data_IF_250304732143
#
_entry.id   IF_250304732143
#
_cell.length_a   1.000
_cell.length_b   1.000
_cell.length_c   1.000
_cell.angle_alpha   90.00
_cell.angle_beta   90.00
_cell.angle_gamma   90.00
#
_symmetry.space_group_name_H-M   'P 1'
#
loop_
_entity.id
_entity.type
_entity.pdbx_description
1 polymer ?
#
# COMPACT_ATOMS: atom_id res chain seq x y z
N UNK A 1 6.40 19.56 -2.74
CA UNK A 1 5.14 19.31 -3.11
C UNK A 1 4.59 17.33 -1.85
N UNK A 2 3.94 18.02 -1.14
CA UNK A 2 3.71 16.85 0.14
C UNK A 2 2.29 16.06 -0.06
N UNK A 3 3.89 15.13 -0.22
CA UNK A 3 2.88 13.26 -0.32
C UNK A 3 2.34 12.97 1.05
N UNK A 4 1.07 12.66 1.22
CA UNK A 4 0.37 12.21 2.69
C UNK A 4 0.74 11.04 2.87
N UNK A 5 1.74 10.21 3.57
CA UNK A 5 2.08 9.02 3.39
C UNK A 5 1.13 8.64 4.79
N UNK A 6 0.31 7.02 4.49
CA UNK A 6 -0.32 6.67 5.13
C UNK A 6 -0.52 5.10 5.36
N UNK A 7 0.19 5.06 6.85
CA UNK A 7 0.61 3.93 7.09
C UNK A 7 -1.14 3.39 7.72
N UNK A 8 -1.48 2.19 7.27
CA UNK A 8 -2.85 1.71 7.56
C UNK A 8 -2.63 0.45 8.25
N UNK A 9 -2.97 0.28 9.62
CA UNK A 9 -2.93 -0.75 10.49
C UNK A 9 -4.29 -1.39 9.89
N UNK A 10 -4.49 -2.74 10.05
CA UNK A 10 -5.60 -3.47 9.90
C UNK A 10 -6.57 -2.91 10.65
N UNK A 11 -8.22 -2.94 10.70
CA UNK A 11 -9.16 -2.23 11.11
C UNK A 11 -9.28 -3.29 12.31
N UNK A 12 -9.70 -3.20 13.42
CA UNK A 12 -10.08 -4.29 14.48
C UNK A 12 -11.20 -5.05 14.07
N UNK A 13 -11.22 -6.46 14.48
CA UNK A 13 -12.14 -7.35 14.32
C UNK A 13 -13.53 -7.19 13.74
N UNK A 14 -13.99 -6.55 14.46
CA UNK A 14 -15.38 -5.61 14.59
C UNK A 14 -16.01 -4.74 13.01
N UNK A 15 -14.94 -3.92 12.76
CA UNK A 15 -14.82 -2.86 11.58
C UNK A 15 -14.39 -4.10 10.28
N UNK A 16 -14.13 -5.34 10.24
CA UNK A 16 -13.49 -5.75 8.53
C UNK A 16 -14.88 -5.73 8.16
N UNK A 17 -15.93 -6.15 8.51
CA UNK A 17 -17.15 -5.93 8.33
C UNK A 17 -18.21 -5.01 7.35
N UNK A 18 -17.90 -4.21 7.88
CA UNK A 18 -18.26 -2.41 7.73
C UNK A 18 -17.65 -1.99 6.38
N UNK A 19 -16.94 -2.56 5.70
CA UNK A 19 -16.73 -2.10 4.20
C UNK A 19 -16.48 -0.53 4.48
N UNK A 20 -15.67 0.35 5.70
CA UNK A 20 -15.39 1.10 5.96
C UNK A 20 -13.82 1.35 5.71
N UNK A 21 -12.75 0.61 5.63
CA UNK A 21 -11.54 0.44 5.30
C UNK A 21 -11.61 0.96 3.36
N UNK A 22 -12.31 0.17 2.92
CA UNK A 22 -12.76 0.06 1.46
C UNK A 22 -13.32 1.29 1.00
N UNK A 23 -14.42 2.06 1.68
CA UNK A 23 -14.93 3.20 1.51
C UNK A 23 -13.97 4.40 1.29
N UNK A 24 -12.87 3.88 2.90
CA UNK A 24 -11.56 5.34 2.81
C UNK A 24 -10.65 4.88 1.70
N UNK A 25 -10.36 4.25 1.02
CA UNK A 25 -9.45 3.57 0.23
C UNK A 25 -10.35 4.72 -1.56
N UNK A 26 -11.79 3.68 -1.01
CA UNK A 26 -12.28 4.58 -2.65
C UNK A 26 -12.18 6.06 -2.99
N UNK A 27 -12.26 6.66 -1.72
CA UNK A 27 -12.16 7.72 -1.29
C UNK A 27 -10.89 8.48 -1.73
N UNK A 28 -10.04 7.68 -1.21
CA UNK A 28 -8.54 8.15 -1.15
C UNK A 28 -8.01 7.81 -3.19
N UNK A 29 -8.78 7.22 -3.93
CA UNK A 29 -8.77 6.58 -4.95
C UNK A 29 -9.02 7.79 -5.53
N UNK A 30 -10.62 8.03 -5.41
CA UNK A 30 -10.99 9.16 -6.54
C UNK A 30 -10.56 10.36 -6.02
N UNK A 31 -10.08 10.74 -4.98
CA UNK A 31 -9.17 12.04 -4.88
C UNK A 31 -7.98 11.82 -5.07
N UNK A 32 -6.98 11.35 -5.21
CA UNK A 32 -5.59 11.10 -5.99
C UNK A 32 -6.14 11.49 -7.56
N UNK A 33 -6.82 10.62 -8.13
CA UNK A 33 -7.56 10.67 -9.68
C UNK A 33 -7.85 12.11 -9.99
N UNK A 34 -8.70 12.72 -9.19
CA UNK A 34 -9.17 14.39 -9.32
C UNK A 34 -7.65 15.13 -9.41
N UNK A 35 -6.85 14.78 -8.55
CA UNK A 35 -5.87 15.68 -8.25
C UNK A 35 -4.04 15.60 -9.13
N UNK A 36 -4.92 14.70 -9.67
CA UNK A 36 -3.69 14.35 -10.80
C UNK A 36 -2.75 13.11 -10.29
N UNK A 37 -2.48 12.62 -9.69
CA UNK A 37 -1.76 11.47 -9.01
C UNK A 37 -1.37 10.51 -10.24
N UNK A 38 0.06 10.24 -9.79
CA UNK A 38 0.57 9.09 -10.52
C UNK A 38 -0.03 7.42 -10.28
N UNK A 39 -0.39 7.49 -9.04
CA UNK A 39 -0.60 5.77 -8.70
C UNK A 39 -1.08 6.80 -6.85
N UNK A 40 -1.27 5.26 -6.19
CA UNK A 40 -1.81 5.74 -5.08
C UNK A 40 -1.31 4.38 -4.70
N UNK A 41 -0.42 4.18 -3.28
CA UNK A 41 0.79 3.06 -2.90
C UNK A 41 0.10 2.60 -1.31
N UNK A 42 0.74 1.81 -0.58
CA UNK A 42 -0.11 1.27 0.62
C UNK A 42 1.03 0.60 0.68
N UNK A 43 1.90 0.08 2.31
CA UNK A 43 2.81 -0.71 2.71
C UNK A 43 1.77 -1.39 3.95
N UNK A 44 2.16 -3.16 3.16
CA UNK A 44 1.31 -3.69 3.86
C UNK A 44 1.90 -4.85 4.49
N UNK A 45 2.31 -4.87 5.55
CA UNK A 45 2.74 -6.21 6.20
C UNK A 45 3.22 -7.63 5.49
N UNK A 46 4.61 -8.34 5.25
CA UNK A 46 4.60 -9.75 4.35
C UNK A 46 3.58 -11.11 4.79
N UNK A 47 3.44 -10.49 6.59
CA UNK A 47 2.73 -11.76 7.07
C UNK A 47 1.39 -11.55 6.46
N UNK A 48 0.40 -10.48 6.65
CA UNK A 48 -0.64 -10.56 6.24
C UNK A 48 -1.13 -10.64 4.97
N UNK A 49 -1.42 -12.21 4.67
CA UNK A 49 -1.80 -12.12 3.24
C UNK A 49 -3.32 -12.27 3.17
N UNK A 50 -4.12 -11.99 4.06
CA UNK A 50 -4.92 -11.41 4.25
C UNK A 50 -5.36 -10.41 3.77
N UNK A 51 -5.00 -9.19 3.88
CA UNK A 51 -4.88 -7.69 3.93
C UNK A 51 -4.10 -8.02 2.34
N UNK A 52 -2.96 -8.18 1.99
CA UNK A 52 -2.54 -8.50 0.44
C UNK A 52 -3.62 -8.93 -0.29
N UNK A 53 -4.17 -10.53 0.20
CA UNK A 53 -5.10 -10.39 -1.05
C UNK A 53 -6.15 -9.98 -1.14
N UNK A 54 -6.72 -9.12 -0.37
CA UNK A 54 -8.03 -7.89 0.00
C UNK A 54 -7.28 -7.23 -2.11
N UNK A 55 -6.09 -6.33 -1.44
CA UNK A 55 -5.59 -5.44 -2.35
C UNK A 55 -5.50 -5.70 -3.90
N UNK A 56 -4.77 -6.84 -3.91
CA UNK A 56 -4.60 -7.38 -4.66
C UNK A 56 -6.19 -7.39 -5.82
N UNK A 57 -6.83 -7.70 -5.30
CA UNK A 57 -8.73 -8.20 -5.56
C UNK A 57 -9.26 -6.97 -5.75
N UNK A 58 -8.24 -5.33 -5.28
CA UNK A 58 -8.88 -4.04 -5.30
C UNK A 58 -8.04 -3.73 -6.87
N UNK A 59 -7.32 -4.34 -7.33
CA UNK A 59 -6.27 -3.76 -8.46
C UNK A 59 -4.65 -2.99 -7.88
N UNK A 60 -4.62 -3.56 -7.00
CA UNK A 60 -3.14 -3.41 -6.08
C UNK A 60 -2.30 -4.33 -6.77
N UNK A 61 -0.67 -3.76 -6.83
CA UNK A 61 0.46 -4.67 -7.28
C UNK A 61 1.15 -4.91 -6.82
N UNK A 62 2.66 -5.37 -6.33
CA UNK A 62 3.39 -5.48 -5.64
C UNK A 62 4.44 -4.46 -6.40
N UNK A 63 4.90 -3.51 -5.87
CA UNK A 63 5.54 -2.40 -6.58
C UNK A 63 7.28 -3.13 -6.24
N UNK A 64 7.17 -3.67 -4.81
CA UNK A 64 8.07 -3.86 -4.29
C UNK A 64 8.48 -4.04 -2.80
N UNK A 65 9.22 -5.10 -2.15
CA UNK A 65 9.71 -5.35 -0.90
C UNK A 65 10.50 -4.28 -0.14
N UNK A 66 10.18 -3.98 0.88
CA UNK A 66 10.84 -2.93 1.92
C UNK A 66 10.95 -3.28 3.11
N UNK A 67 12.23 -3.36 3.21
CA UNK A 67 12.92 -4.43 4.44
C UNK A 67 12.89 -4.00 5.77
N UNK A 68 12.59 -4.66 6.69
CA UNK A 68 12.44 -3.82 7.76
C UNK A 68 11.58 -2.99 7.98
N UNK A 69 10.52 -2.61 7.40
CA UNK A 69 9.59 -1.52 7.62
C UNK A 69 8.98 -1.33 8.81
N UNK A 70 8.47 -2.50 9.15
CA UNK A 70 7.93 -2.25 10.31
C UNK A 70 9.04 -2.91 11.47
N UNK A 71 9.30 -1.88 12.38
CA UNK A 71 10.18 -2.59 13.33
C UNK A 71 9.43 -2.89 14.30
N UNK A 72 10.20 -3.77 15.12
CA UNK A 72 9.79 -4.43 16.49
C UNK A 72 9.72 -3.65 17.57
N UNK A 73 8.82 -3.16 18.66
CA UNK A 73 8.91 -2.42 19.79
C UNK A 73 9.47 -3.58 21.11
N UNK A 74 9.35 -5.32 20.87
CA UNK A 74 9.75 -6.05 22.14
C UNK A 74 9.97 -7.20 21.86
N UNK A 75 11.15 -7.34 21.02
CA UNK A 75 12.05 -8.35 20.86
C UNK A 75 11.25 -9.43 19.48
N UNK A 76 10.47 -9.36 19.27
CA UNK A 76 10.26 -9.52 17.86
C UNK A 76 11.20 -8.89 16.69
N UNK A 77 11.07 -9.82 15.54
CA UNK A 77 12.34 -9.72 14.22
C UNK A 77 11.04 -8.34 13.82
N UNK A 78 11.93 -7.83 13.28
CA UNK A 78 11.43 -6.18 12.12
C UNK A 78 10.31 -7.09 10.96
N UNK A 79 9.68 -6.54 10.53
CA UNK A 79 9.08 -7.24 9.60
C UNK A 79 8.91 -6.18 8.48
N UNK A 80 9.41 -7.06 7.17
CA UNK A 80 9.33 -6.21 5.71
C UNK A 80 7.47 -6.05 5.50
N UNK A 81 7.67 -4.86 4.54
CA UNK A 81 6.55 -4.56 3.54
C UNK A 81 6.49 -4.77 2.35
N UNK A 82 5.08 -5.55 2.16
CA UNK A 82 5.00 -4.98 0.26
C UNK A 82 4.39 -3.43 -0.17
N UNK A 83 5.43 -2.86 -0.28
CA UNK A 83 4.85 -1.21 -1.67
C UNK A 83 4.09 -1.71 -2.41
N UNK A 84 2.48 -1.41 -2.38
CA UNK A 84 1.43 -1.74 -3.40
C UNK A 84 0.88 -0.70 -3.98
N UNK A 85 1.03 -0.77 -5.06
CA UNK A 85 0.94 0.58 -6.04
C UNK A 85 -0.66 0.01 -6.58
N UNK A 86 -1.42 1.06 -7.09
CA UNK A 86 -2.52 0.95 -8.37
C UNK A 86 -2.44 2.30 -9.18
N UNK A 87 -2.30 2.04 -10.35
CA UNK A 87 -2.53 3.80 -11.46
C UNK A 87 -3.69 3.60 -11.33
N UNK A 88 -3.89 5.26 -11.55
CA UNK A 88 -4.71 5.83 -11.83
C UNK A 88 -5.36 4.86 -13.10
N UNK A 89 -6.96 5.29 -13.29
CA UNK A 89 -7.81 4.43 -14.26
C UNK A 89 -7.45 5.51 -15.79
N UNK A 90 -7.23 6.70 -15.72
CA UNK A 90 -6.61 7.39 -17.22
C UNK A 90 -4.81 6.81 -17.08
N UNK A 91 -4.11 6.43 -16.28
CA UNK A 91 -2.88 5.62 -16.82
C UNK A 91 -3.09 4.34 -17.09
N UNK A 92 -3.18 4.03 -18.79
CA UNK A 92 -3.04 3.26 -19.81
C UNK A 92 -1.71 2.36 -20.05
N UNK A 93 -0.61 3.32 -19.67
CA UNK A 93 0.61 2.89 -19.96
C UNK A 93 1.02 1.72 -18.51
N UNK A 94 0.96 2.45 -17.52
CA UNK A 94 0.98 1.49 -16.23
C UNK A 94 2.66 1.82 -15.84
N UNK A 95 3.06 2.78 -16.41
CA UNK A 95 4.83 2.87 -15.60
C UNK A 95 4.77 3.49 -14.53
N UNK A 96 4.05 4.14 -13.82
CA UNK A 96 4.39 4.07 -11.83
C UNK A 96 3.91 2.56 -11.26
N UNK A 97 3.88 1.63 -12.07
CA UNK A 97 3.58 0.46 -11.07
C UNK A 97 4.18 -0.95 -11.74
N UNK A 98 5.48 -0.41 -12.14
CA UNK A 98 6.24 -1.50 -12.62
C UNK A 98 7.17 -2.01 -11.55
N UNK A 99 7.23 -3.30 -11.14
CA UNK A 99 7.80 -3.58 -9.70
C UNK A 99 9.00 -3.15 -9.94
N UNK A 100 10.18 -2.89 -9.18
CA UNK A 100 11.26 -3.04 -8.67
C UNK A 100 11.66 -4.24 -8.73
N UNK A 101 12.84 -4.48 -9.25
CA UNK A 101 14.32 -5.39 -9.35
C UNK A 101 14.30 -6.17 -8.18
N UNK A 102 14.68 -5.13 -7.49
CA UNK A 102 14.91 -5.57 -6.00
C UNK A 102 14.35 -4.81 -4.46
N UNK A 103 14.81 -5.84 -3.77
CA UNK A 103 14.11 -5.05 -2.37
C UNK A 103 14.98 -3.96 -2.27
N UNK A 104 14.00 -2.96 -1.39
CA UNK A 104 14.59 -1.28 -1.06
C UNK A 104 14.78 -1.60 0.69
N UNK A 105 15.25 -0.94 0.92
CA UNK A 105 15.22 0.01 2.79
C UNK A 105 14.76 0.68 3.01
N UNK A 106 13.45 1.19 3.96
CA UNK A 106 12.69 2.58 4.58
C UNK A 106 13.31 3.70 4.21
N UNK A 107 14.34 3.96 4.08
CA UNK A 107 15.34 5.07 4.09
C UNK A 107 15.34 5.21 2.50
N UNK A 108 15.21 4.52 1.17
CA UNK A 108 15.25 4.61 0.11
C UNK A 108 13.90 4.48 -0.89
N UNK A 109 12.79 4.89 0.13
CA UNK A 109 11.59 4.78 -0.77
C UNK A 109 10.70 6.17 -0.65
N UNK A 110 10.73 6.57 -2.29
CA UNK A 110 10.88 7.78 -2.32
C UNK A 110 8.95 8.32 -2.63
#
# INVERSE_FOLDING_TARGET
>A
MGMSRLSLSPPPPEFRRLGLAAKLMELLEETSERKGGFFVDLFVRVSNQVAVNMYKQSGYSVYGTVIEYYLASNREHDEDAYDMRKAPSRNTEKKSIIPLPHPVRPEDVE
#
